data_IF_803448277861
#
_entry.id   IF_803448277861
#
_cell.length_a   1.000
_cell.length_b   1.000
_cell.length_c   1.000
_cell.angle_alpha   90.00
_cell.angle_beta   90.00
_cell.angle_gamma   90.00
#
_symmetry.space_group_name_H-M   'P 1'
#
loop_
_entity.id
_entity.type
_entity.pdbx_description
1 polymer ?
#
# COMPACT_ATOMS: atom_id res chain seq x y z
N UNK A 1 -8.30 22.85 15.51
CA UNK A 1 -7.25 22.02 14.74
C UNK A 1 -6.74 20.77 15.46
N UNK A 2 -7.91 19.51 14.85
CA UNK A 2 -7.29 18.54 15.65
C UNK A 2 -5.86 18.20 15.78
N UNK A 3 -5.34 17.86 16.68
CA UNK A 3 -3.55 17.68 16.74
C UNK A 3 -3.72 16.10 16.17
N UNK A 4 -3.55 15.54 15.21
CA UNK A 4 -3.16 14.36 14.71
C UNK A 4 -2.07 13.75 15.33
N UNK A 5 -2.16 12.68 16.33
CA UNK A 5 -1.50 12.07 17.25
C UNK A 5 -0.47 11.13 16.47
N UNK A 6 0.12 11.22 15.85
CA UNK A 6 1.67 9.69 14.89
C UNK A 6 2.13 8.82 16.31
N UNK A 7 1.67 8.23 16.46
CA UNK A 7 2.00 6.67 17.08
C UNK A 7 2.33 5.32 16.55
N UNK A 8 3.30 4.59 16.98
CA UNK A 8 3.28 3.14 16.80
C UNK A 8 2.11 2.27 16.46
N UNK A 9 0.95 2.26 17.04
CA UNK A 9 -0.19 1.73 17.05
C UNK A 9 -1.25 1.94 15.89
N UNK A 10 -1.15 3.72 15.12
CA UNK A 10 -1.38 3.94 14.53
C UNK A 10 -0.83 3.76 12.95
N UNK A 11 0.29 4.17 13.46
CA UNK A 11 1.02 3.55 11.58
C UNK A 11 1.55 1.80 11.77
N UNK A 12 1.20 0.84 12.92
CA UNK A 12 0.91 -0.02 12.77
C UNK A 12 -0.05 -0.66 11.75
N UNK A 13 -1.05 -0.36 12.01
CA UNK A 13 -2.72 -0.36 11.76
C UNK A 13 -2.08 -0.21 10.30
N UNK A 14 -1.93 1.40 9.56
CA UNK A 14 -1.93 1.42 8.41
C UNK A 14 -0.87 0.80 7.78
N UNK A 15 0.10 -0.19 7.69
CA UNK A 15 1.06 -0.50 7.48
C UNK A 15 -0.16 -2.26 7.40
N UNK A 16 -0.75 -2.40 8.34
CA UNK A 16 -1.56 -4.10 8.23
C UNK A 16 -2.59 -3.65 7.07
N UNK A 17 -3.31 -2.31 7.03
CA UNK A 17 -4.61 -2.08 6.61
C UNK A 17 -4.32 -1.70 5.27
N UNK A 18 -3.42 -0.79 5.05
CA UNK A 18 -3.45 -0.14 3.99
C UNK A 18 -1.93 -0.61 2.98
N UNK A 19 -0.90 -0.64 3.49
CA UNK A 19 0.37 -0.42 2.72
C UNK A 19 -0.06 -1.82 1.47
N UNK A 20 -0.48 -3.50 2.01
CA UNK A 20 -0.33 -4.38 1.13
C UNK A 20 -0.97 -3.73 -0.03
N UNK A 21 -2.26 -3.11 0.20
CA UNK A 21 -2.91 -2.87 -1.16
C UNK A 21 -2.57 -1.74 -2.06
N UNK A 22 -1.97 -0.66 -1.47
CA UNK A 22 -0.82 0.44 -2.13
C UNK A 22 0.19 -0.24 -2.76
N UNK A 23 0.60 -0.90 -2.63
CA UNK A 23 2.05 -1.71 -2.83
C UNK A 23 1.99 -2.31 -4.04
N UNK A 24 0.36 -2.75 -4.14
CA UNK A 24 -0.04 -3.93 -5.18
C UNK A 24 -1.09 -3.09 -5.84
N UNK A 25 -1.38 -1.86 -6.06
CA UNK A 25 -1.52 -0.87 -6.71
C UNK A 25 -0.41 -0.08 -7.14
N UNK A 26 0.90 0.17 -6.27
CA UNK A 26 2.02 1.21 -7.59
C UNK A 26 2.54 -0.09 -7.95
N UNK A 27 2.36 -1.62 -7.84
CA UNK A 27 3.21 -2.59 -9.06
C UNK A 27 2.36 -2.56 -9.97
N UNK A 28 0.99 -2.17 -9.64
CA UNK A 28 0.25 -2.66 -10.92
C UNK A 28 0.47 -1.44 -11.81
N UNK A 29 0.42 -0.19 -11.33
CA UNK A 29 0.58 1.09 -12.08
C UNK A 29 2.07 1.18 -13.08
N UNK A 30 3.09 0.82 -12.65
CA UNK A 30 4.26 0.86 -12.60
C UNK A 30 4.41 -0.07 -14.22
N UNK A 31 4.09 -0.89 -13.64
CA UNK A 31 4.07 -2.75 -14.88
C UNK A 31 2.62 -2.20 -15.46
N UNK A 32 1.71 -2.44 -15.35
CA UNK A 32 0.41 -2.50 -16.46
C UNK A 32 -0.07 -1.24 -16.76
N UNK A 33 0.06 -0.09 -16.51
CA UNK A 33 -0.14 1.02 -16.89
C UNK A 33 1.05 1.85 -17.24
N UNK A 34 2.02 2.01 -16.73
CA UNK A 34 3.29 2.77 -17.06
C UNK A 34 3.95 1.82 -18.01
N UNK A 35 3.95 0.55 -18.44
CA UNK A 35 4.51 -0.67 -19.38
C UNK A 35 6.04 -0.80 -19.04
N UNK A 36 6.26 -0.34 -17.32
CA UNK A 36 7.37 -0.89 -16.55
C UNK A 36 7.86 -2.54 -16.76
N UNK A 37 8.89 -3.25 -16.88
CA UNK A 37 9.35 -4.44 -17.03
C UNK A 37 9.32 -4.68 -16.01
N UNK A 38 8.64 -5.79 -15.38
CA UNK A 38 8.75 -6.57 -13.70
C UNK A 38 9.95 -6.22 -13.25
N UNK A 39 11.10 -7.18 -14.04
CA UNK A 39 12.06 -6.63 -13.40
C UNK A 39 12.92 -5.49 -13.25
N UNK A 40 12.62 -4.16 -13.84
CA UNK A 40 12.92 -2.97 -13.50
C UNK A 40 12.20 -2.80 -12.78
N UNK A 41 10.96 -3.21 -12.19
CA UNK A 41 9.99 -2.70 -11.53
C UNK A 41 10.76 -2.79 -9.81
N UNK A 42 10.86 -4.38 -10.24
CA UNK A 42 11.69 -5.34 -9.02
C UNK A 42 12.73 -4.13 -8.67
N UNK A 43 13.57 -4.19 -9.04
CA UNK A 43 14.84 -3.46 -8.68
C UNK A 43 14.51 -1.85 -8.72
N UNK A 44 13.55 -1.10 -9.24
CA UNK A 44 13.12 0.43 -8.43
C UNK A 44 12.66 -0.07 -6.69
N UNK A 45 11.72 -0.67 -6.81
CA UNK A 45 11.34 -1.16 -5.87
C UNK A 45 12.19 -1.65 -4.17
N UNK A 46 13.02 -2.31 -4.50
CA UNK A 46 14.19 -3.05 -3.73
C UNK A 46 13.65 -4.33 -3.41
N UNK A 47 12.51 -4.98 -4.03
CA UNK A 47 12.32 -6.46 -4.03
C UNK A 47 12.27 -7.24 -5.32
N UNK A 48 12.08 -8.64 -4.87
CA UNK A 48 12.04 -9.72 -5.52
C UNK A 48 11.45 -9.19 -7.26
N UNK A 49 11.81 -10.13 -8.15
CA UNK A 49 10.74 -10.06 -9.56
C UNK A 49 9.46 -11.14 -9.21
N UNK A 50 9.87 -12.46 -8.13
CA UNK A 50 8.91 -13.20 -7.98
C UNK A 50 7.96 -12.09 -6.79
N UNK A 51 8.34 -11.41 -5.96
CA UNK A 51 7.05 -10.57 -5.34
C UNK A 51 6.22 -9.47 -6.09
N UNK A 52 7.09 -9.10 -6.83
CA UNK A 52 6.22 -8.43 -8.59
C UNK A 52 5.56 -8.93 -9.20
N UNK A 53 5.02 -10.23 -9.10
CA UNK A 53 4.58 -11.10 -10.41
C UNK A 53 3.29 -11.47 -8.89
N UNK A 54 3.69 -11.79 -7.97
CA UNK A 54 2.45 -12.15 -6.99
C UNK A 54 1.67 -10.40 -6.42
N UNK A 55 2.35 -9.79 -6.98
CA UNK A 55 1.11 -8.68 -6.55
C UNK A 55 0.79 -8.19 -7.39
N UNK A 56 1.13 -8.64 -8.92
CA UNK A 56 0.18 -8.78 -10.00
C UNK A 56 -0.99 -9.74 -10.30
N UNK A 57 -0.75 -10.87 -10.10
CA UNK A 57 -1.27 -11.86 -9.72
C UNK A 57 -2.38 -12.23 -8.73
N UNK A 58 -2.35 -11.54 -7.67
CA UNK A 58 -3.54 -11.03 -6.93
C UNK A 58 -4.44 -12.64 -7.15
N UNK A 59 -3.81 -13.58 -6.06
CA UNK A 59 -4.20 -14.75 -5.37
C UNK A 59 -4.32 -14.58 -3.91
N UNK A 60 -3.78 -13.70 -3.00
CA UNK A 60 -3.53 -13.47 -1.78
C UNK A 60 -4.41 -12.49 -1.08
N UNK A 61 -5.09 -12.02 -0.84
CA UNK A 61 -5.87 -10.83 0.59
C UNK A 61 -6.02 -9.72 0.02
N UNK A 62 -7.03 -9.19 -0.77
CA UNK A 62 -6.91 -8.06 -1.32
C UNK A 62 -8.80 -7.85 -1.19
N UNK A 63 -8.96 -7.76 0.11
CA UNK A 63 -10.51 -6.51 0.23
C UNK A 63 -10.14 -5.31 -0.60
N UNK A 64 -11.44 -4.92 -1.03
CA UNK A 64 -11.88 -4.23 -2.05
C UNK A 64 -10.51 -3.01 -1.58
N UNK A 65 -9.80 -2.47 -3.09
CA UNK A 65 -8.88 -1.86 -3.08
C UNK A 65 -9.16 -0.24 -1.95
N UNK A 66 -9.07 0.04 -0.93
CA UNK A 66 -9.69 1.33 -0.78
C UNK A 66 -9.46 2.47 -1.51
N UNK A 67 -10.63 2.89 -2.62
CA UNK A 67 -11.38 3.42 -3.50
C UNK A 67 -11.15 5.14 -3.05
N UNK A 68 -10.02 6.20 -3.17
CA UNK A 68 -10.46 7.53 -2.33
C UNK A 68 -9.39 8.29 -3.89
N UNK A 69 -9.76 9.08 -4.20
CA UNK A 69 -9.18 9.93 -5.10
C UNK A 69 -7.61 10.48 -4.90
N UNK A 70 -7.79 10.71 -3.66
CA UNK A 70 -6.49 11.14 -2.91
C UNK A 70 -5.36 9.81 -2.91
N UNK A 71 -5.84 8.90 -2.47
CA UNK A 71 -4.69 7.71 -2.65
C UNK A 71 -4.04 7.77 -3.81
N UNK A 72 -5.21 7.62 -4.42
CA UNK A 72 -4.57 7.42 -6.38
C UNK A 72 -4.18 8.63 -6.63
N UNK A 73 -4.18 9.59 -6.46
CA UNK A 73 -3.36 10.40 -6.79
C UNK A 73 -1.91 10.20 -6.30
N UNK A 74 -1.90 9.87 -5.19
CA UNK A 74 -0.84 10.21 -4.19
C UNK A 74 0.17 8.71 -5.02
N UNK A 75 -0.20 7.51 -5.28
CA UNK A 75 -0.06 6.67 -6.45
C UNK A 75 0.49 6.83 -7.52
N UNK A 76 -0.17 7.46 -7.86
CA UNK A 76 0.38 8.08 -9.21
C UNK A 76 1.79 9.03 -9.06
N UNK A 77 1.59 9.76 -8.38
CA UNK A 77 2.80 10.76 -7.77
C UNK A 77 4.34 10.02 -7.42
N UNK A 78 3.61 8.95 -6.96
CA UNK A 78 4.96 7.84 -6.48
C UNK A 78 4.86 6.77 -7.81
N UNK A 79 4.39 6.63 -8.42
CA UNK A 79 5.03 5.62 -9.55
C UNK A 79 5.54 6.59 -10.38
N UNK A 80 5.06 7.77 -11.30
CA UNK A 80 6.29 8.80 -12.00
C UNK A 80 7.47 9.03 -10.90
N UNK A 81 7.52 9.88 -9.75
CA UNK A 81 8.47 9.50 -9.03
C UNK A 81 9.54 8.77 -9.04
N UNK A 82 9.13 7.42 -8.65
CA UNK A 82 10.12 6.31 -9.01
C UNK A 82 10.77 5.97 -10.07
N UNK A 83 10.36 6.22 -11.66
CA UNK A 83 10.11 6.39 -12.47
C UNK A 83 11.36 7.31 -13.27
N UNK A 84 11.42 8.74 -12.43
CA UNK A 84 12.00 9.65 -12.69
C UNK A 84 13.42 9.72 -11.57
N UNK A 85 13.31 8.01 -10.58
CA UNK A 85 14.99 7.93 -10.29
C UNK A 85 14.62 9.15 -8.74
N UNK A 86 13.36 9.02 -7.87
CA UNK A 86 12.83 9.71 -6.81
C UNK A 86 12.38 8.74 -5.71
N UNK A 87 12.66 8.68 -5.26
CA UNK A 87 11.92 7.55 -3.66
C UNK A 87 11.55 7.99 -2.24
N UNK A 88 11.12 9.42 -2.30
CA UNK A 88 10.69 9.54 -1.08
C UNK A 88 9.04 9.48 -1.11
N UNK A 89 8.70 8.16 -1.14
CA UNK A 89 7.24 7.83 -0.43
C UNK A 89 7.15 7.17 1.05
N UNK A 90 6.41 7.93 1.90
CA UNK A 90 6.42 7.61 2.79
C UNK A 90 5.04 6.96 3.13
N UNK A 91 4.98 6.04 4.49
CA UNK A 91 3.44 5.48 4.88
C UNK A 91 2.94 6.83 5.73
N UNK A 92 3.56 7.80 6.17
CA UNK A 92 2.64 8.63 6.38
C UNK A 92 1.68 9.96 5.60
N UNK A 93 2.15 9.30 4.17
CA UNK A 93 1.30 9.78 3.33
C UNK A 93 -0.01 9.12 2.99
N UNK A 94 0.35 7.69 3.18
CA UNK A 94 -0.89 6.79 3.32
C UNK A 94 -1.83 7.08 5.01
N UNK A 95 -0.97 7.55 5.73
CA UNK A 95 -2.11 7.70 6.87
C UNK A 95 -3.19 9.31 6.64
N UNK A 96 -2.31 10.47 6.02
CA UNK A 96 -2.51 11.61 5.66
C UNK A 96 -3.89 11.36 5.05
N UNK A 97 -3.76 10.24 3.80
CA UNK A 97 -5.17 10.22 2.76
C UNK A 97 -6.05 9.19 3.55
N UNK A 98 -5.84 8.59 4.09
CA UNK A 98 -7.03 7.76 5.07
C UNK A 98 -7.80 8.61 5.98
N UNK A 99 -6.93 9.76 6.63
CA UNK A 99 -7.71 10.68 7.83
C UNK A 99 -8.41 11.68 6.87
N UNK A 100 -8.37 11.89 5.53
CA UNK A 100 -8.76 13.07 4.64
C UNK A 100 -10.04 12.51 4.49
N UNK A 101 -10.27 11.03 3.86
CA UNK A 101 -11.43 10.68 3.57
C UNK A 101 -12.31 10.59 4.13
N UNK A 102 -11.95 10.59 5.74
CA UNK A 102 -13.21 10.66 6.55
C UNK A 102 -13.36 8.47 6.86
N UNK A 103 -12.52 7.90 6.45
CA UNK A 103 -12.28 6.25 6.94
C UNK A 103 -11.87 6.59 8.64
N UNK A 104 -12.36 6.09 9.56
CA UNK A 104 -12.59 6.14 10.77
C UNK A 104 -11.45 5.06 11.09
N UNK A 105 -10.36 5.43 11.39
CA UNK A 105 -8.89 4.47 12.17
C UNK A 105 -9.59 4.08 13.26
N UNK A 106 -10.58 3.25 13.40
CA UNK A 106 -11.77 2.92 14.62
C UNK A 106 -10.18 2.47 15.61
N UNK A 107 -9.96 3.40 16.36
CA UNK A 107 -10.24 3.07 18.54
C UNK A 107 -11.53 2.26 18.35
N UNK A 108 -11.70 1.35 18.92
CA UNK A 108 -12.50 0.16 19.13
C UNK A 108 -13.20 -0.41 17.72
N UNK A 109 -12.55 -1.85 16.97
CA UNK A 109 -13.79 -3.03 17.51
C UNK A 109 -13.09 -4.30 16.61
N UNK A 110 -13.16 -5.21 17.34
CA UNK A 110 -12.93 -6.58 17.57
C UNK A 110 -12.18 -7.31 16.40
N UNK A 111 -10.54 -7.50 16.17
CA UNK A 111 -9.89 -8.00 15.06
C UNK A 111 -10.97 -8.88 14.32
N UNK A 112 -11.26 -9.04 13.26
CA UNK A 112 -11.46 -10.31 12.13
C UNK A 112 -10.15 -10.73 12.26
N UNK A 113 -10.68 -12.46 13.36
CA UNK A 113 -9.21 -13.04 12.86
C UNK A 113 -8.76 -14.09 11.93
N UNK A 114 -8.88 -13.30 10.29
CA UNK A 114 -8.22 -13.90 9.65
C UNK A 114 -6.41 -13.58 9.45
N UNK A 115 -5.42 -14.28 10.48
CA UNK A 115 -4.33 -14.79 10.08
C UNK A 115 -4.56 -16.16 10.62
N UNK A 116 -5.02 -17.04 9.66
CA UNK A 116 -4.74 -18.29 9.72
C UNK A 116 -3.31 -18.26 9.36
N UNK A 117 -2.09 -17.77 10.05
CA UNK A 117 -0.48 -17.85 9.41
C UNK A 117 -0.95 -20.03 9.42
N UNK A 118 -0.65 -20.40 8.06
CA UNK A 118 -0.35 -22.54 7.86
C UNK A 118 0.06 -22.69 9.06
N UNK A 119 -0.32 -23.22 10.06
CA UNK A 119 0.31 -24.31 11.06
C UNK A 119 -0.35 -25.74 10.45
N UNK A 120 0.50 -26.10 8.77
CA UNK A 120 0.61 -27.31 9.28
C UNK A 120 2.22 -27.78 8.29
N UNK A 121 2.12 -28.78 9.63
CA UNK A 121 3.71 -29.48 9.22
C UNK A 121 4.27 -29.94 7.94
#
# INVERSE_FOLDING_TARGET
MSQFICNITICDEIARLYLPQVRAELVYRLVTVKGIPQTRAAKMLGMSRAAVSQYLSKKRGLGEYFKGQEMDRTIDEWADGLINGENNFTICEICKCVKKSGDRLMADQQFPSFIKIGEDA
#
